data_IF_351932664232
#
_entry.id   IF_351932664232
#
_cell.length_a   1.000
_cell.length_b   1.000
_cell.length_c   1.000
_cell.angle_alpha   90.00
_cell.angle_beta   90.00
_cell.angle_gamma   90.00
#
_symmetry.space_group_name_H-M   'P 1'
#
loop_
_entity.id
_entity.type
_entity.pdbx_description
1 polymer ?
#
# COMPACT_ATOMS: atom_id res chain seq x y z
N UNK A 1 -4.35 -14.45 5.82
CA UNK A 1 -4.58 -13.61 4.91
C UNK A 1 -4.00 -12.14 4.89
N UNK A 2 -3.48 -11.70 6.44
CA UNK A 2 -2.42 -10.98 6.54
C UNK A 2 -1.66 -11.11 5.79
N UNK A 3 -0.74 -12.37 6.26
CA UNK A 3 0.51 -12.74 5.83
C UNK A 3 0.44 -12.99 4.27
N UNK A 4 -0.80 -13.56 3.59
CA UNK A 4 -0.36 -13.20 2.00
C UNK A 4 -0.35 -11.50 1.40
N UNK A 5 -1.08 -10.63 2.01
CA UNK A 5 -1.44 -9.46 1.85
C UNK A 5 0.31 -8.83 1.69
N UNK A 6 0.55 -9.40 2.93
CA UNK A 6 2.33 -8.66 3.14
C UNK A 6 2.86 -9.29 2.04
N UNK A 7 2.92 -10.66 2.07
CA UNK A 7 3.62 -11.02 1.10
C UNK A 7 3.49 -10.51 -0.70
N UNK A 8 2.25 -10.19 -0.94
CA UNK A 8 2.22 -9.89 -2.32
C UNK A 8 2.82 -8.27 -2.47
N UNK A 9 2.29 -7.71 -0.95
CA UNK A 9 3.23 -6.40 -1.17
C UNK A 9 4.69 -5.92 -1.45
N UNK A 10 5.24 -6.86 -0.75
CA UNK A 10 6.93 -7.34 -0.92
C UNK A 10 7.23 -7.98 -2.25
N UNK A 11 6.30 -9.03 -2.81
CA UNK A 11 6.44 -9.10 -3.98
C UNK A 11 6.34 -7.92 -5.13
N UNK A 12 4.97 -7.22 -5.06
CA UNK A 12 4.73 -6.19 -5.80
C UNK A 12 5.89 -5.01 -6.04
N UNK A 13 6.38 -4.87 -5.08
CA UNK A 13 7.45 -3.79 -4.19
C UNK A 13 8.55 -3.80 -5.20
N UNK A 14 9.28 -5.08 -5.17
CA UNK A 14 10.41 -5.61 -5.49
C UNK A 14 10.37 -5.75 -7.43
N UNK A 15 9.11 -6.58 -7.77
CA UNK A 15 8.66 -6.10 -9.25
C UNK A 15 8.94 -4.53 -9.49
N UNK A 16 8.06 -3.96 -9.50
CA UNK A 16 7.99 -2.88 -9.43
C UNK A 16 9.69 -1.72 -9.04
N UNK A 17 10.12 -1.99 -8.34
CA UNK A 17 11.70 -1.56 -8.42
C UNK A 17 12.40 -2.03 -9.57
N UNK A 18 12.38 -3.45 -9.70
CA UNK A 18 13.17 -4.29 -10.45
C UNK A 18 12.69 -3.43 -12.42
N UNK A 19 11.31 -2.85 -12.60
CA UNK A 19 11.02 -2.10 -13.73
C UNK A 19 11.49 -0.76 -13.69
N UNK A 20 11.47 -0.49 -12.75
CA UNK A 20 11.64 0.98 -12.14
C UNK A 20 12.82 1.85 -12.28
N UNK A 21 14.12 0.77 -11.85
CA UNK A 21 15.95 0.92 -11.50
C UNK A 21 16.44 1.58 -12.54
N UNK A 22 16.03 2.48 -13.61
CA UNK A 22 16.13 3.44 -14.69
C UNK A 22 15.06 5.08 -14.25
N UNK A 23 14.07 4.59 -13.28
CA UNK A 23 13.58 6.03 -13.06
C UNK A 23 14.40 7.30 -12.27
N UNK A 24 14.42 8.17 -12.70
CA UNK A 24 14.21 9.44 -11.45
C UNK A 24 13.95 9.59 -10.07
N UNK A 25 12.85 8.76 -10.27
CA UNK A 25 11.96 8.81 -9.16
C UNK A 25 11.99 7.65 -8.13
N UNK A 26 12.69 7.27 -6.95
CA UNK A 26 13.08 6.55 -6.20
C UNK A 26 11.88 5.91 -5.54
N UNK A 27 11.65 4.35 -5.67
CA UNK A 27 10.89 3.61 -5.51
C UNK A 27 10.52 3.37 -4.20
N UNK A 28 11.62 4.12 -3.43
CA UNK A 28 11.50 3.50 -2.03
C UNK A 28 10.19 4.29 -1.16
N UNK A 29 9.85 5.38 -1.28
CA UNK A 29 8.77 6.48 -0.11
C UNK A 29 8.31 7.54 -1.14
N UNK A 30 6.64 7.41 -1.57
CA UNK A 30 6.27 8.50 -2.49
C UNK A 30 4.66 8.72 -2.01
N UNK A 31 4.22 8.18 -0.98
CA UNK A 31 3.06 8.76 0.15
C UNK A 31 3.50 9.67 0.87
N UNK A 32 3.16 10.82 1.38
CA UNK A 32 3.58 12.04 2.53
C UNK A 32 2.86 11.19 3.59
N UNK A 33 2.52 12.15 4.85
CA UNK A 33 1.67 12.08 6.01
C UNK A 33 0.54 11.64 5.61
N UNK A 34 -0.29 12.51 5.05
CA UNK A 34 -1.77 13.14 4.92
C UNK A 34 -2.23 11.62 3.58
N UNK A 35 -1.88 11.13 2.50
CA UNK A 35 -2.15 9.66 2.15
C UNK A 35 -1.60 8.50 2.64
N UNK A 36 -0.62 8.34 3.66
CA UNK A 36 -0.78 7.39 4.70
C UNK A 36 -1.91 7.40 5.63
N UNK A 37 -2.11 8.27 5.97
CA UNK A 37 -3.62 8.48 7.58
C UNK A 37 -4.32 8.23 6.95
N UNK A 38 -4.97 8.31 5.41
CA UNK A 38 -6.21 8.15 4.56
C UNK A 38 -5.85 6.31 4.27
N UNK A 39 -4.37 5.91 3.96
CA UNK A 39 -4.69 4.06 3.81
C UNK A 39 -4.94 3.72 5.05
N UNK A 40 -5.01 4.12 6.19
CA UNK A 40 -4.46 3.48 7.72
C UNK A 40 -6.32 3.57 7.71
N UNK A 41 -7.16 4.72 7.37
CA UNK A 41 -8.61 4.71 7.82
C UNK A 41 -9.09 4.31 7.13
N UNK A 42 -8.78 4.06 5.77
CA UNK A 42 -9.35 2.97 4.65
C UNK A 42 -9.27 1.07 5.07
N UNK A 43 -7.68 0.72 5.19
CA UNK A 43 -7.70 -0.22 5.83
C UNK A 43 -8.12 -0.93 7.39
N UNK A 44 -8.27 -0.01 8.20
CA UNK A 44 -9.41 -0.21 9.71
C UNK A 44 -10.60 0.08 8.66
N UNK A 45 -11.23 0.89 8.22
CA UNK A 45 -12.60 0.87 7.70
C UNK A 45 -13.48 -0.61 6.93
N UNK A 46 -12.14 -1.16 6.16
CA UNK A 46 -12.43 -2.66 5.86
C UNK A 46 -12.30 -3.27 6.23
N UNK A 47 -10.95 -3.47 7.63
CA UNK A 47 -11.21 -4.58 8.62
C UNK A 47 -12.62 -4.58 9.40
N UNK A 48 -13.15 -3.23 9.55
CA UNK A 48 -14.05 -3.18 10.55
C UNK A 48 -15.53 -3.94 9.77
N UNK A 49 -15.60 -3.53 8.45
CA UNK A 49 -16.64 -3.77 7.72
C UNK A 49 -16.34 -5.80 7.30
N UNK A 50 -15.48 -6.03 7.33
CA UNK A 50 -15.32 -7.35 6.70
C UNK A 50 -15.93 -8.35 8.03
N UNK A 51 -14.95 -7.99 9.12
CA UNK A 51 -15.54 -8.83 10.78
C UNK A 51 -17.07 -8.45 11.19
N UNK A 52 -17.78 -6.94 10.83
CA UNK A 52 -19.09 -7.02 11.20
C UNK A 52 -19.81 -7.36 10.40
N UNK A 53 -19.87 -8.04 8.71
CA UNK A 53 -20.93 -8.40 7.59
C UNK A 53 -20.47 -9.73 7.51
N UNK A 54 -19.28 -9.98 6.74
CA UNK A 54 -19.26 -11.13 5.99
C UNK A 54 -18.03 -11.53 6.25
N UNK A 55 -16.78 -11.63 6.85
CA UNK A 55 -15.78 -12.07 6.98
C UNK A 55 -15.02 -12.62 5.64
N UNK A 56 -15.04 -12.09 4.73
CA UNK A 56 -14.89 -12.08 3.46
C UNK A 56 -12.91 -11.86 3.31
N UNK A 57 -12.57 -12.94 2.80
CA UNK A 57 -11.14 -13.38 2.88
C UNK A 57 -10.66 -12.08 2.08
N UNK A 58 -11.48 -11.57 0.85
CA UNK A 58 -11.44 -10.96 -0.32
C UNK A 58 -10.90 -9.13 0.51
N UNK A 59 -12.51 -9.01 1.36
CA UNK A 59 -11.64 -7.55 2.34
C UNK A 59 -11.12 -7.15 3.36
N UNK A 60 -10.37 -8.61 3.70
CA UNK A 60 -9.37 -8.81 4.91
C UNK A 60 -7.90 -8.58 4.04
N UNK A 61 -7.67 -9.33 2.73
CA UNK A 61 -6.91 -9.17 2.21
C UNK A 61 -6.16 -7.45 2.26
N UNK A 62 -7.44 -6.69 0.69
CA UNK A 62 -7.51 -5.63 0.56
C UNK A 62 -7.25 -4.48 1.90
N UNK A 63 -8.00 -4.92 3.31
CA UNK A 63 -7.32 -4.30 4.42
C UNK A 63 -5.88 -4.31 4.87
N UNK A 64 -5.88 -5.24 4.77
CA UNK A 64 -3.95 -5.98 5.13
C UNK A 64 -2.86 -5.13 3.94
N UNK A 65 -3.42 -4.98 2.93
CA UNK A 65 -2.62 -4.83 1.54
C UNK A 65 -2.79 -2.97 1.96
N UNK A 66 -3.71 -2.41 2.40
CA UNK A 66 -4.14 -0.92 2.83
C UNK A 66 -3.10 -0.70 4.11
N UNK A 67 -2.83 -1.02 4.32
CA UNK A 67 -2.26 -1.54 5.83
C UNK A 67 -0.46 -1.72 6.05
N UNK A 68 -0.08 -2.70 4.80
CA UNK A 68 1.09 -2.56 4.12
C UNK A 68 1.78 -1.56 3.71
N UNK A 69 0.76 -0.90 2.80
CA UNK A 69 1.23 0.55 1.95
C UNK A 69 1.57 1.63 3.04
N UNK A 70 0.69 2.09 3.68
CA UNK A 70 0.72 2.78 5.38
C UNK A 70 1.81 2.50 6.09
N UNK A 71 2.02 1.26 6.30
CA UNK A 71 3.63 0.91 7.34
C UNK A 71 4.30 1.65 6.47
N UNK A 72 4.66 1.17 5.24
CA UNK A 72 6.06 1.46 4.18
C UNK A 72 6.46 3.24 3.68
N UNK A 73 5.15 3.61 4.38
CA UNK A 73 4.61 4.77 3.23
C UNK A 73 5.24 5.28 1.47
N UNK A 74 4.43 3.64 1.10
CA UNK A 74 4.62 3.32 -0.33
C UNK A 74 3.40 2.91 -0.77
N UNK A 75 2.60 3.68 -1.73
CA UNK A 75 1.88 3.14 -2.65
C UNK A 75 1.95 2.52 -3.99
N UNK A 76 1.76 1.31 -4.17
CA UNK A 76 2.56 0.45 -5.72
C UNK A 76 1.82 1.45 -6.82
N UNK A 77 0.59 1.92 -6.58
CA UNK A 77 -0.23 2.72 -7.85
C UNK A 77 0.50 3.49 -8.14
N UNK A 78 0.79 4.49 -6.63
CA UNK A 78 2.02 5.85 -7.39
C UNK A 78 3.10 5.51 -7.87
N UNK A 79 3.58 4.20 -7.60
CA UNK A 79 4.71 3.76 -8.08
C UNK A 79 5.35 3.77 -9.47
N UNK A 80 3.95 2.75 -9.64
CA UNK A 80 3.06 2.50 -10.81
C UNK A 80 3.01 3.54 -11.94
N UNK A 81 2.39 4.18 -11.67
CA UNK A 81 2.24 5.96 -12.46
C UNK A 81 3.45 6.96 -12.10
N UNK A 82 4.63 6.80 -11.31
CA UNK A 82 5.78 7.23 -11.06
C UNK A 82 5.30 8.69 -10.22
N UNK A 83 4.37 8.97 -9.33
CA UNK A 83 3.62 9.82 -8.52
C UNK A 83 4.27 9.63 -7.19
N UNK A 84 4.70 11.14 -6.83
CA UNK A 84 5.04 11.35 -5.39
C UNK A 84 4.56 12.07 -4.64
N UNK A 85 3.75 11.86 -3.49
CA UNK A 85 2.99 13.14 -3.00
C UNK A 85 4.10 13.45 -1.52
N UNK A 86 5.07 12.65 -1.39
CA UNK A 86 6.50 13.48 0.02
C UNK A 86 6.47 14.62 -0.59
N UNK A 87 6.28 15.74 0.61
CA UNK A 87 6.75 16.85 0.64
C UNK A 87 8.39 17.16 -0.07
N UNK A 88 8.34 18.29 -0.73
CA UNK A 88 9.49 18.43 -1.36
C UNK A 88 10.43 18.98 0.30
N UNK A 89 11.64 19.05 0.17
CA UNK A 89 11.83 19.18 1.95
C UNK A 89 12.67 20.60 1.46
#
# INVERSE_FOLDING_TARGET
MYVIAFITGFIYRAILKKFAKNSPRGVARNIGKPDRLLRLAIGAGLLLWAITTSWSPILIFFSGFAFFEAIFSWCGFYAAMGKNTCPIK
#
